data_IF_821300726692
#
_entry.id   IF_821300726692
#
_cell.length_a   1.000
_cell.length_b   1.000
_cell.length_c   1.000
_cell.angle_alpha   90.00
_cell.angle_beta   90.00
_cell.angle_gamma   90.00
#
_symmetry.space_group_name_H-M   'P 1'
#
loop_
_entity.id
_entity.type
_entity.pdbx_description
1 polymer ?
#
# COMPACT_ATOMS: atom_id res chain seq x y z
N UNK A 1 -5.59 18.70 -16.89
CA UNK A 1 -5.33 17.40 -17.73
C UNK A 1 -3.96 16.98 -17.00
N UNK A 2 -3.85 15.74 -16.45
CA UNK A 2 -2.42 15.09 -16.15
C UNK A 2 -2.50 13.84 -17.08
N UNK A 3 -1.30 13.70 -17.27
CA UNK A 3 -0.71 12.94 -17.94
C UNK A 3 0.73 12.30 -17.15
N UNK A 4 1.06 10.75 -17.34
CA UNK A 4 2.06 10.34 -17.18
C UNK A 4 2.68 9.56 -18.16
N UNK A 5 3.75 9.47 -18.60
CA UNK A 5 4.27 8.38 -19.42
C UNK A 5 4.72 7.40 -18.44
N UNK A 6 4.66 6.09 -18.14
CA UNK A 6 5.58 5.19 -17.42
C UNK A 6 6.15 4.87 -17.49
N UNK A 7 7.10 5.23 -18.98
CA UNK A 7 8.57 4.14 -19.47
C UNK A 7 9.30 5.72 -18.88
N UNK A 8 8.97 6.71 -18.40
CA UNK A 8 9.79 7.74 -18.21
C UNK A 8 10.21 8.07 -16.81
N UNK A 9 9.25 6.93 -16.03
CA UNK A 9 9.18 7.39 -14.94
C UNK A 9 9.79 5.90 -14.24
N UNK A 10 11.13 6.02 -13.15
CA UNK A 10 11.95 5.32 -12.54
C UNK A 10 11.05 4.71 -12.11
N UNK A 11 11.76 3.32 -11.29
CA UNK A 11 10.98 2.56 -10.72
C UNK A 11 11.72 2.99 -8.71
N UNK A 12 10.88 2.64 -8.16
CA UNK A 12 11.44 3.43 -6.53
C UNK A 12 11.24 1.97 -5.71
N UNK A 13 12.23 1.61 -4.98
CA UNK A 13 12.12 0.63 -3.83
C UNK A 13 11.40 1.21 -2.83
N UNK A 14 10.20 0.97 -2.20
CA UNK A 14 9.98 0.88 -0.81
C UNK A 14 10.22 0.07 0.40
N UNK A 15 11.38 0.58 0.87
CA UNK A 15 12.14 -0.36 1.97
C UNK A 15 11.61 -0.06 3.17
N UNK A 16 11.23 -0.27 4.33
CA UNK A 16 11.51 -0.02 5.82
C UNK A 16 10.20 -0.40 6.45
N UNK A 17 8.80 -1.14 6.41
CA UNK A 17 7.65 -1.09 7.11
C UNK A 17 7.35 -2.55 6.74
N UNK A 18 7.78 -3.24 5.44
CA UNK A 18 7.11 -4.78 5.14
C UNK A 18 8.84 -5.78 4.91
N UNK A 19 8.20 -6.64 4.99
CA UNK A 19 9.57 -7.73 4.26
C UNK A 19 9.29 -7.93 3.25
N UNK A 20 10.61 -8.17 2.78
CA UNK A 20 10.85 -7.97 1.09
C UNK A 20 10.53 -6.89 -0.32
N UNK A 21 10.65 -7.16 -1.46
CA UNK A 21 10.99 -6.08 -2.01
C UNK A 21 9.48 -5.35 -2.47
N UNK A 22 9.42 -4.27 -2.92
CA UNK A 22 8.03 -3.75 -3.61
C UNK A 22 8.50 -2.73 -4.35
N UNK A 23 8.00 -2.02 -5.69
CA UNK A 23 8.80 -1.13 -6.39
C UNK A 23 7.32 -0.28 -6.61
N UNK A 24 7.85 0.60 -6.96
CA UNK A 24 6.30 2.13 -7.50
C UNK A 24 7.21 2.67 -8.62
N UNK A 25 6.31 2.98 -9.48
CA UNK A 25 6.31 4.15 -10.71
C UNK A 25 5.36 4.99 -9.63
N UNK A 26 5.32 6.41 -8.85
CA UNK A 26 4.18 7.17 -9.18
C UNK A 26 4.04 8.01 -9.56
N UNK A 27 2.51 7.99 -10.93
CA UNK A 27 2.50 8.41 -11.56
C UNK A 27 1.76 9.65 -11.75
N UNK A 28 0.64 9.67 -11.24
CA UNK A 28 -0.11 10.74 -10.61
C UNK A 28 -0.87 10.90 -9.22
N UNK A 29 -0.89 12.34 -8.94
CA UNK A 29 -1.03 12.70 -7.44
C UNK A 29 -1.98 13.68 -7.46
N UNK A 30 -2.48 13.59 -6.69
CA UNK A 30 -3.62 14.71 -6.15
C UNK A 30 -2.64 16.20 -5.02
N UNK A 31 -3.80 16.58 -4.98
CA UNK A 31 -3.29 17.80 -3.62
C UNK A 31 -3.25 17.72 -2.29
N UNK A 32 -2.16 17.35 -1.21
CA UNK A 32 -1.69 16.73 -0.12
C UNK A 32 -3.07 17.53 1.14
N UNK A 33 -3.55 16.63 1.48
CA UNK A 33 -4.32 17.09 2.94
C UNK A 33 -5.59 17.76 2.09
N UNK A 34 -5.96 17.65 0.76
CA UNK A 34 -7.19 17.65 -0.08
C UNK A 34 -8.37 16.37 0.41
N UNK A 35 -9.53 16.29 0.73
CA UNK A 35 -10.63 15.46 0.94
C UNK A 35 -10.07 14.30 -0.71
N UNK A 36 -10.08 15.17 -1.92
CA UNK A 36 -9.50 14.43 -2.96
C UNK A 36 -8.35 14.51 -3.28
N UNK A 37 -7.41 14.40 -2.34
CA UNK A 37 -6.24 13.88 -2.71
C UNK A 37 -6.41 11.86 -3.08
N UNK A 38 -5.12 11.73 -3.99
CA UNK A 38 -5.09 10.78 -5.08
C UNK A 38 -3.74 10.55 -5.37
N UNK A 39 -3.13 8.90 -5.51
CA UNK A 39 -2.21 8.85 -5.92
C UNK A 39 -2.64 7.54 -7.19
N UNK A 40 -1.80 7.42 -8.22
CA UNK A 40 -2.07 6.59 -9.08
C UNK A 40 -0.36 6.32 -9.45
N UNK A 41 -0.10 4.89 -9.30
CA UNK A 41 0.89 4.15 -9.50
C UNK A 41 0.57 2.61 -10.25
N UNK A 42 1.96 2.61 -10.94
CA UNK A 42 2.38 0.95 -11.14
C UNK A 42 2.86 0.39 -9.50
N UNK A 43 2.83 -0.53 -9.64
CA UNK A 43 2.93 -1.34 -8.31
C UNK A 43 3.89 -2.77 -8.63
N UNK A 44 4.99 -3.18 -8.30
CA UNK A 44 5.89 -3.82 -8.47
C UNK A 44 5.63 -4.70 -7.13
N UNK A 45 5.40 -6.03 -7.72
CA UNK A 45 5.56 -7.19 -5.87
C UNK A 45 6.31 -8.45 -6.57
N UNK A 46 7.30 -8.78 -5.56
CA UNK A 46 8.17 -10.22 -5.74
C UNK A 46 8.12 -10.94 -4.83
N UNK A 47 8.43 -12.49 -5.01
CA UNK A 47 8.46 -13.34 -4.10
C UNK A 47 8.64 -13.63 -2.66
N UNK A 48 9.67 -12.43 -2.96
CA UNK A 48 9.94 -12.20 -1.21
C UNK A 48 9.21 -11.55 -0.37
N UNK A 49 8.01 -10.91 -1.44
CA UNK A 49 7.17 -9.44 -0.48
C UNK A 49 6.33 -10.40 0.13
N UNK A 50 6.01 -10.15 1.73
CA UNK A 50 5.15 -10.30 2.49
C UNK A 50 4.60 -8.89 3.75
N UNK A 51 3.08 -9.25 3.58
CA UNK A 51 2.72 -8.58 5.05
C UNK A 51 1.69 -8.82 5.57
N UNK A 52 1.94 -8.74 7.23
CA UNK A 52 0.62 -8.99 7.82
C UNK A 52 -0.88 -8.58 7.38
N UNK A 53 -1.91 -9.40 7.85
CA UNK A 53 -3.12 -8.24 7.87
C UNK A 53 -3.06 -7.23 7.97
N UNK A 54 -3.86 -6.40 7.56
CA UNK A 54 -3.91 -5.00 7.65
C UNK A 54 -4.94 -4.10 6.70
N UNK A 55 -5.40 -2.79 7.19
CA UNK A 55 -6.41 -1.99 6.37
C UNK A 55 -5.28 -0.25 6.14
N UNK A 56 -6.13 0.49 5.40
CA UNK A 56 -5.83 1.41 5.00
C UNK A 56 -6.89 2.89 5.40
N UNK A 57 -6.63 4.13 6.55
CA UNK A 57 -7.75 4.67 6.29
C UNK A 57 -8.20 5.48 5.23
N UNK A 58 -7.81 5.08 3.91
CA UNK A 58 -8.10 6.03 2.29
C UNK A 58 -8.80 4.00 1.58
N UNK A 59 -9.15 4.15 0.29
CA UNK A 59 -9.59 3.47 -0.10
C UNK A 59 -8.68 3.41 -1.65
N UNK A 60 -8.08 1.70 -2.01
CA UNK A 60 -7.60 1.44 -2.85
C UNK A 60 -8.65 0.26 -4.05
N UNK A 61 -8.18 1.28 -5.51
CA UNK A 61 -8.64 0.31 -6.40
C UNK A 61 -7.31 -0.38 -7.40
N UNK A 62 -7.49 -1.50 -7.56
CA UNK A 62 -6.26 -2.18 -8.11
C UNK A 62 -6.48 -2.92 -9.18
N UNK A 63 -6.07 -2.98 -10.56
CA UNK A 63 -6.16 -3.64 -11.34
C UNK A 63 -4.68 -3.96 -11.96
N UNK A 64 -4.91 -5.63 -11.87
CA UNK A 64 -3.72 -6.19 -12.12
C UNK A 64 -3.12 -6.26 -13.45
N UNK A 65 -2.30 -6.12 -14.04
CA UNK A 65 -1.44 -6.22 -15.50
C UNK A 65 -1.47 -7.11 -15.90
N UNK A 66 -0.30 -7.89 -14.61
CA UNK A 66 0.90 -9.13 -15.47
C UNK A 66 0.80 -9.51 -13.75
N UNK A 67 0.68 -11.06 -13.59
CA UNK A 67 1.09 -12.43 -12.41
C UNK A 67 -0.05 -12.43 -12.02
N UNK A 68 0.10 -12.82 -10.73
CA UNK A 68 -0.93 -12.65 -9.50
C UNK A 68 -0.45 -12.38 -8.09
N UNK A 69 -1.41 -11.13 -7.68
CA UNK A 69 -0.71 -10.39 -6.77
C UNK A 69 -2.02 -11.00 -5.66
N UNK A 70 -1.54 -11.42 -5.18
CA UNK A 70 -1.99 -12.07 -3.57
C UNK A 70 -2.58 -11.21 -2.77
N UNK A 71 -4.30 -11.45 -2.35
CA UNK A 71 -4.27 -10.25 -1.26
C UNK A 71 -5.29 -10.99 0.00
N UNK A 72 -5.30 -12.43 -0.18
CA UNK A 72 -5.21 -13.34 1.10
C UNK A 72 -5.18 -14.47 0.74
N UNK A 73 -5.00 -15.27 1.93
CA UNK A 73 -5.01 -16.79 1.55
C UNK A 73 -5.75 -17.46 0.52
N UNK A 74 -5.21 -18.40 -0.04
CA UNK A 74 -5.58 -18.92 -1.48
C UNK A 74 -6.59 -17.63 -2.01
N UNK A 75 -6.25 -16.54 -2.08
CA UNK A 75 -7.13 -15.52 -2.60
C UNK A 75 -6.21 -14.53 -3.59
N UNK A 76 -6.24 -14.58 -4.89
CA UNK A 76 -4.89 -13.70 -5.57
C UNK A 76 -5.70 -13.30 -6.49
N UNK A 77 -5.40 -11.89 -7.26
CA UNK A 77 -5.58 -10.86 -8.10
C UNK A 77 -4.81 -10.84 -9.49
N UNK A 78 -5.62 -11.99 -10.17
CA UNK A 78 -4.91 -12.59 -11.60
C UNK A 78 -4.72 -11.09 -12.81
N UNK A 79 -3.86 -11.15 -13.40
CA UNK A 79 -3.98 -10.41 -14.63
C UNK A 79 -5.19 -10.32 -15.46
N UNK A 80 -5.63 -8.96 -15.54
CA UNK A 80 -6.89 -8.52 -16.18
C UNK A 80 -8.08 -8.45 -14.97
N UNK A 81 -7.93 -8.66 -13.85
CA UNK A 81 -8.70 -8.90 -12.53
C UNK A 81 -8.76 -7.24 -11.99
N UNK A 82 -9.75 -6.71 -11.74
CA UNK A 82 -9.84 -5.28 -10.59
C UNK A 82 -10.67 -5.74 -9.30
N UNK A 83 -9.98 -5.19 -8.34
CA UNK A 83 -10.54 -5.18 -7.28
C UNK A 83 -10.20 -3.70 -6.21
N UNK A 84 -11.79 -3.51 -5.67
CA UNK A 84 -11.80 -2.46 -4.72
C UNK A 84 -11.24 -3.11 -3.05
N UNK A 85 -10.68 -2.15 -2.39
CA UNK A 85 -10.76 -2.24 -1.02
C UNK A 85 -10.77 -1.12 -0.24
N UNK A 86 -12.26 -1.13 0.35
CA UNK A 86 -12.64 0.09 1.09
C UNK A 86 -11.67 0.25 2.21
N UNK A 87 -11.70 1.85 2.32
CA UNK A 87 -11.25 2.34 3.58
C UNK A 87 -11.64 1.40 5.02
N UNK A 88 -10.63 0.84 5.96
CA UNK A 88 -10.88 0.34 7.26
C UNK A 88 -11.09 -0.97 6.70
N UNK A 89 -11.17 -1.56 6.06
CA UNK A 89 -11.55 -3.26 5.35
C UNK A 89 -10.48 -3.79 5.67
N UNK A 90 -10.15 -4.70 6.16
CA UNK A 90 -8.79 -5.87 6.40
C UNK A 90 -8.70 -6.11 5.37
N UNK A 91 -7.24 -6.46 4.77
CA UNK A 91 -6.86 -7.78 3.59
C UNK A 91 -5.48 -8.24 4.48
N UNK A 92 -5.28 -9.27 3.96
CA UNK A 92 -3.90 -10.03 3.44
C UNK A 92 -4.01 -11.04 4.77
N UNK A 93 -3.57 -12.12 5.53
CA UNK A 93 -2.12 -11.43 4.96
C UNK A 93 -1.39 -11.83 4.02
N UNK A 94 -0.09 -11.04 2.96
CA UNK A 94 0.03 -11.16 1.61
C UNK A 94 1.25 -12.10 1.70
N UNK A 95 1.21 -13.28 0.86
CA UNK A 95 2.69 -14.06 0.09
C UNK A 95 2.45 -14.00 -0.94
N UNK A 96 3.05 -13.31 -1.54
CA UNK A 96 3.26 -13.46 -3.35
C UNK A 96 3.74 -14.48 -3.21
N UNK A 97 3.73 -15.05 -4.56
CA UNK A 97 4.35 -16.41 -4.67
C UNK A 97 4.68 -16.43 -6.19
N UNK A 98 5.04 -14.94 -7.17
CA UNK A 98 6.15 -14.95 -7.87
C UNK A 98 5.99 -13.12 -7.69
N UNK A 99 6.39 -12.88 -9.29
CA UNK A 99 5.98 -11.26 -9.52
C UNK A 99 4.65 -10.83 -10.18
N UNK A 100 4.06 -10.14 -9.67
CA UNK A 100 3.16 -9.11 -10.13
C UNK A 100 3.02 -7.51 -10.28
N UNK A 101 2.38 -7.18 -11.30
CA UNK A 101 2.00 -5.96 -11.99
C UNK A 101 0.82 -5.28 -11.98
N UNK A 102 0.38 -4.55 -11.15
CA UNK A 102 -0.65 -3.67 -10.25
C UNK A 102 -0.68 -2.20 -10.97
N UNK A 103 -1.79 -2.37 -11.59
CA UNK A 103 -1.54 -0.63 -11.50
C UNK A 103 -3.05 0.07 -10.39
N UNK A 104 -2.60 0.67 -9.01
CA UNK A 104 -2.95 1.17 -7.95
C UNK A 104 -3.66 2.33 -8.22
N UNK A 105 -4.54 2.88 -7.57
CA UNK A 105 -5.16 3.58 -7.32
C UNK A 105 -5.19 3.62 -5.95
N UNK A 106 -4.76 4.98 -5.20
CA UNK A 106 -4.87 5.17 -3.60
C UNK A 106 -5.85 6.15 -3.73
N UNK A 107 -6.91 6.70 -2.48
CA UNK A 107 -7.70 8.07 -3.09
C UNK A 107 -8.49 7.96 -1.92
N UNK A 108 -9.35 8.91 -1.28
CA UNK A 108 -9.86 9.36 -0.24
C UNK A 108 -11.29 8.72 -0.25
N UNK A 109 -11.38 7.74 0.65
CA UNK A 109 -12.52 6.76 1.10
C UNK A 109 -13.71 7.52 1.95
N UNK A 110 -14.02 6.86 2.82
CA UNK A 110 -15.70 7.25 3.36
C UNK A 110 -16.15 8.14 4.65
N UNK A 111 -14.03 8.42 4.92
CA UNK A 111 -14.05 9.54 6.24
C UNK A 111 -14.17 10.94 5.69
N UNK A 112 -13.52 11.27 4.69
CA UNK A 112 -13.45 12.35 3.72
C UNK A 112 -11.91 12.83 3.97
N UNK A 113 -10.72 12.17 4.52
CA UNK A 113 -9.39 12.46 4.82
C UNK A 113 -9.06 12.58 3.72
N UNK A 114 -9.35 12.15 2.39
CA UNK A 114 -8.18 11.51 1.03
C UNK A 114 -7.14 10.89 1.61
N UNK A 115 -6.61 10.86 0.45
CA UNK A 115 -4.98 9.77 0.46
C UNK A 115 -3.89 10.64 1.68
N UNK A 116 -3.67 9.87 2.48
CA UNK A 116 -2.54 10.01 3.59
C UNK A 116 -1.83 10.42 2.41
N UNK A 117 -0.74 11.66 3.90
CA UNK A 117 0.10 12.18 2.76
C UNK A 117 1.51 11.87 3.20
N UNK A 118 2.55 11.14 3.16
CA UNK A 118 3.41 10.33 2.72
C UNK A 118 4.52 10.94 4.18
N UNK A 119 4.56 12.81 4.45
CA UNK A 119 5.21 13.00 5.57
C UNK A 119 4.33 12.76 7.00
N UNK A 120 2.79 12.87 7.11
CA UNK A 120 2.05 12.22 7.89
C UNK A 120 2.45 10.40 8.12
N UNK A 121 2.49 9.95 7.49
CA UNK A 121 2.66 8.68 7.54
C UNK A 121 4.06 8.02 8.21
N UNK A 122 5.33 8.93 7.71
CA UNK A 122 6.33 8.83 8.49
C UNK A 122 6.60 9.91 9.52
N UNK A 123 6.00 11.07 10.04
CA UNK A 123 5.87 11.66 11.43
C UNK A 123 4.80 10.51 12.73
N UNK A 124 3.92 9.86 11.85
CA UNK A 124 3.46 9.25 12.37
C UNK A 124 4.19 7.98 12.97
N UNK A 125 5.07 7.31 12.24
CA UNK A 125 5.65 6.21 12.33
C UNK A 125 6.56 6.65 13.26
N UNK A 126 7.58 7.44 12.88
CA UNK A 126 8.32 8.28 14.07
C UNK A 126 7.92 8.49 15.11
N UNK A 127 6.78 8.96 15.55
CA UNK A 127 6.01 9.10 16.90
C UNK A 127 6.03 7.78 17.79
N UNK A 128 5.47 6.47 16.77
CA UNK A 128 5.27 5.43 17.41
C UNK A 128 6.62 4.80 17.96
N UNK A 129 7.69 4.89 17.04
CA UNK A 129 8.83 4.14 16.95
C UNK A 129 9.51 4.74 18.33
N UNK A 130 9.39 6.23 18.79
CA UNK A 130 10.02 6.61 19.94
C UNK A 130 8.41 5.83 21.04
N UNK A 131 8.29 5.06 21.08
CA UNK A 131 7.33 4.92 22.33
C UNK A 131 6.93 3.20 22.07
N UNK A 132 7.52 2.51 21.20
CA UNK A 132 7.31 1.44 20.59
C UNK A 132 8.25 0.43 19.79
N UNK A 133 7.84 -0.79 19.39
CA UNK A 133 8.70 -1.15 18.71
C UNK A 133 7.89 -1.75 17.07
N UNK A 134 8.18 -1.90 16.07
CA UNK A 134 8.03 -2.19 14.51
C UNK A 134 8.82 -3.47 14.47
N UNK A 135 8.12 -4.83 14.30
CA UNK A 135 8.55 -5.72 14.14
C UNK A 135 7.79 -6.97 13.39
N UNK A 136 8.02 -7.35 11.80
CA UNK A 136 7.41 -7.95 10.98
C UNK A 136 6.47 -7.10 10.23
N UNK A 137 6.75 -6.04 10.17
CA UNK A 137 5.53 -5.29 9.66
C UNK A 137 3.81 -4.95 11.09
N UNK A 138 4.46 -5.32 12.39
CA UNK A 138 3.13 -4.94 13.41
C UNK A 138 3.99 -3.95 14.25
N UNK A 139 3.15 -3.42 14.84
CA UNK A 139 3.49 -2.26 15.84
C UNK A 139 3.47 -3.09 17.31
N UNK A 140 4.12 -2.95 18.02
CA UNK A 140 3.64 -3.00 19.28
C UNK A 140 4.01 -1.98 20.25
N UNK A 141 3.10 -1.66 21.14
CA UNK A 141 3.47 -0.49 22.39
C UNK A 141 3.86 -0.78 23.58
N UNK A 142 4.04 0.10 24.80
CA UNK A 142 4.53 -0.58 25.88
C UNK A 142 4.28 -1.49 26.49
N UNK A 143 2.52 -1.40 26.43
CA UNK A 143 1.78 -2.82 26.78
C UNK A 143 2.17 -3.94 26.14
N UNK A 144 3.31 -3.96 25.17
CA UNK A 144 3.32 -4.99 24.15
C UNK A 144 2.87 -5.93 23.25
N UNK A 145 1.55 -5.29 23.46
CA UNK A 145 0.06 -5.80 23.26
C UNK A 145 0.11 -5.73 20.93
N UNK A 146 0.42 -6.69 20.36
CA UNK A 146 0.59 -6.00 19.37
C UNK A 146 -0.91 -5.21 18.51
N UNK A 147 -0.78 -3.94 17.12
CA UNK A 147 -1.66 -3.42 17.11
C UNK A 147 -1.33 -3.90 15.60
N UNK A 148 -2.79 -4.08 14.76
CA UNK A 148 -2.58 -4.15 13.38
C UNK A 148 -2.73 -3.07 12.54
N UNK A 149 -1.80 -3.18 11.45
CA UNK A 149 -1.64 -1.92 10.54
C UNK A 149 -2.89 -1.15 9.81
#
# INVERSE_FOLDING_TARGET
>A
MQAADPARVAWTTVSGHRAGRIEFKRLLHGTPGRPDNFELSLVRTFADYATPRHRHNFDQIRCCLSGAMNYAPRKDLVAGSVAYFPEGTFYGPQRMAGESLVLLLQLGGASGQGFMRYEDLQAGHAALAARGTFAGGIYRGPDGRPRDG
#
